data_IF_218393504737
#
_entry.id   IF_218393504737
#
_cell.length_a   1.000
_cell.length_b   1.000
_cell.length_c   1.000
_cell.angle_alpha   90.00
_cell.angle_beta   90.00
_cell.angle_gamma   90.00
#
_symmetry.space_group_name_H-M   'P 1'
#
loop_
_entity.id
_entity.type
_entity.pdbx_description
1 polymer ?
#
# COMPACT_ATOMS: atom_id res chain seq x y z
N UNK A 1 -0.79 -21.06 83.44
CA UNK A 1 -1.09 -19.75 83.05
C UNK A 1 0.56 -19.50 82.92
N UNK A 2 0.72 -19.23 81.71
CA UNK A 2 2.00 -19.03 81.34
C UNK A 2 2.08 -18.54 79.23
N UNK A 3 1.90 -17.05 79.57
CA UNK A 3 1.71 -16.83 77.99
C UNK A 3 3.14 -16.77 77.14
N UNK A 4 3.54 -17.47 76.05
CA UNK A 4 4.26 -17.28 75.11
C UNK A 4 4.37 -16.24 74.35
N UNK A 5 5.03 -15.06 74.27
CA UNK A 5 5.40 -14.17 73.67
C UNK A 5 6.35 -14.20 72.24
N UNK A 6 5.61 -14.50 70.91
CA UNK A 6 5.79 -14.56 69.48
C UNK A 6 6.57 -13.45 69.16
N UNK A 7 7.73 -13.06 68.82
CA UNK A 7 8.22 -12.17 67.97
C UNK A 7 8.21 -12.56 66.40
N UNK A 8 6.96 -11.58 65.75
CA UNK A 8 7.71 -11.94 64.53
C UNK A 8 8.23 -10.93 63.54
N UNK A 9 8.82 -11.69 62.81
CA UNK A 9 9.83 -10.92 61.92
C UNK A 9 8.93 -11.07 60.81
N UNK A 10 9.18 -9.51 60.46
CA UNK A 10 8.70 -8.81 59.00
C UNK A 10 9.57 -9.62 57.85
N UNK A 11 9.05 -10.06 56.91
CA UNK A 11 9.71 -10.74 55.26
C UNK A 11 8.95 -9.76 54.49
N UNK A 12 9.67 -8.78 54.18
CA UNK A 12 9.70 -7.85 52.74
C UNK A 12 9.70 -9.03 52.01
N UNK A 13 8.66 -9.42 50.92
CA UNK A 13 8.61 -9.30 49.93
C UNK A 13 9.20 -8.87 48.77
N UNK A 14 10.82 -8.86 48.53
CA UNK A 14 11.47 -8.81 47.07
C UNK A 14 11.42 -8.95 45.77
N UNK A 15 10.37 -8.87 45.13
CA UNK A 15 10.33 -9.40 43.55
C UNK A 15 11.71 -9.46 42.93
N UNK A 16 11.90 -11.07 42.30
CA UNK A 16 13.10 -11.26 41.58
C UNK A 16 13.55 -10.61 40.72
N UNK A 17 14.73 -10.42 40.42
CA UNK A 17 15.08 -9.00 39.62
C UNK A 17 15.33 -9.32 37.73
N UNK A 18 14.91 -10.77 37.98
CA UNK A 18 14.50 -11.29 36.42
C UNK A 18 13.58 -11.28 35.42
N UNK A 19 12.48 -10.23 35.78
CA UNK A 19 11.30 -9.71 34.90
C UNK A 19 11.28 -8.60 34.05
N UNK A 20 12.04 -7.74 34.64
CA UNK A 20 12.08 -6.82 34.02
C UNK A 20 13.19 -6.83 32.74
N UNK A 21 14.43 -7.27 33.02
CA UNK A 21 15.15 -7.89 32.27
C UNK A 21 15.26 -8.58 30.80
N UNK A 22 13.99 -9.80 31.20
CA UNK A 22 13.73 -10.67 30.15
C UNK A 22 12.75 -9.46 29.51
N UNK A 23 11.80 -8.55 29.78
CA UNK A 23 10.80 -8.22 28.61
C UNK A 23 11.66 -7.18 28.07
N UNK A 24 12.27 -6.39 29.03
CA UNK A 24 13.57 -5.48 28.04
C UNK A 24 14.01 -6.32 26.89
N UNK A 25 14.72 -7.61 26.92
CA UNK A 25 14.88 -8.24 26.00
C UNK A 25 14.16 -8.88 24.62
N UNK A 26 12.91 -8.99 25.27
CA UNK A 26 11.86 -9.41 24.76
C UNK A 26 11.14 -8.21 23.75
N UNK A 27 11.45 -6.62 24.66
CA UNK A 27 10.87 -5.78 23.79
C UNK A 27 11.86 -4.88 22.74
N UNK A 28 13.34 -5.33 23.33
CA UNK A 28 14.29 -4.82 21.88
C UNK A 28 14.97 -6.34 20.64
N UNK A 29 13.71 -6.96 21.14
CA UNK A 29 14.04 -8.21 19.97
C UNK A 29 12.53 -8.14 18.98
N UNK A 30 11.63 -7.15 19.21
CA UNK A 30 10.63 -6.61 18.62
C UNK A 30 10.97 -5.75 17.75
N UNK A 31 11.58 -4.78 18.15
CA UNK A 31 12.48 -3.55 17.52
C UNK A 31 13.24 -4.11 16.81
N UNK A 32 13.84 -5.51 16.69
CA UNK A 32 14.61 -5.93 15.37
C UNK A 32 14.05 -6.83 14.64
N UNK A 33 13.04 -7.17 14.78
CA UNK A 33 11.99 -7.94 13.97
C UNK A 33 11.18 -7.38 13.07
N UNK A 34 10.61 -5.91 13.32
CA UNK A 34 9.88 -5.70 11.60
C UNK A 34 8.11 -6.16 12.94
N UNK A 35 7.88 -6.98 13.48
CA UNK A 35 6.49 -7.18 13.81
C UNK A 35 5.67 -6.42 14.60
N UNK A 36 5.84 -4.98 14.23
CA UNK A 36 5.08 -3.98 15.04
C UNK A 36 3.62 -4.33 14.00
N UNK A 37 2.42 -4.02 14.80
CA UNK A 37 1.72 -3.35 13.79
C UNK A 37 1.74 -2.24 13.06
N UNK A 38 2.35 -1.21 13.49
CA UNK A 38 2.69 -0.17 12.59
C UNK A 38 4.26 0.57 12.91
N UNK A 39 5.08 0.90 12.14
CA UNK A 39 6.01 1.63 12.70
C UNK A 39 5.68 2.90 13.30
N UNK A 40 5.28 3.96 12.71
CA UNK A 40 5.52 5.03 13.19
C UNK A 40 3.49 5.47 13.07
N UNK A 41 3.05 6.76 13.57
CA UNK A 41 1.91 7.50 13.49
C UNK A 41 2.19 8.90 13.68
N UNK A 42 2.03 9.90 12.64
CA UNK A 42 2.96 10.91 12.81
C UNK A 42 1.17 12.34 12.82
N UNK A 43 1.74 13.26 13.44
CA UNK A 43 0.27 14.33 12.80
C UNK A 43 1.28 15.38 12.01
N UNK A 44 0.79 16.24 11.08
CA UNK A 44 1.51 16.91 10.38
C UNK A 44 0.32 17.84 10.54
N UNK A 45 0.98 19.57 10.63
CA UNK A 45 -0.17 20.53 10.48
C UNK A 45 0.94 21.64 10.08
N UNK A 46 0.08 22.23 9.36
CA UNK A 46 0.71 23.18 8.69
C UNK A 46 0.48 24.74 9.09
N UNK A 47 2.43 24.81 9.46
CA UNK A 47 2.43 26.18 9.94
C UNK A 47 2.77 27.46 9.37
N UNK A 48 1.77 28.61 9.65
CA UNK A 48 2.66 29.48 8.47
C UNK A 48 3.84 30.08 9.11
N UNK A 49 4.82 30.16 7.67
CA UNK A 49 5.96 30.93 8.27
C UNK A 49 6.17 32.79 8.58
N UNK A 50 6.70 32.64 9.01
CA UNK A 50 7.26 34.05 9.75
C UNK A 50 7.09 35.21 9.12
N UNK A 51 7.60 35.27 7.91
CA UNK A 51 7.80 36.36 6.95
C UNK A 51 6.79 36.27 5.75
N UNK A 52 5.53 35.23 5.54
CA UNK A 52 5.46 35.06 4.32
C UNK A 52 4.06 34.73 4.26
N UNK A 53 3.13 34.72 3.41
CA UNK A 53 1.22 33.99 3.66
C UNK A 53 1.84 32.80 3.20
N UNK A 54 2.62 31.84 3.54
CA UNK A 54 3.41 30.20 3.04
C UNK A 54 2.82 29.60 4.05
N UNK A 55 2.56 28.30 3.95
CA UNK A 55 2.12 27.34 4.97
C UNK A 55 3.54 26.18 4.63
N UNK A 56 3.89 25.75 5.75
CA UNK A 56 4.79 24.58 5.82
C UNK A 56 4.59 23.05 6.27
N UNK A 57 4.46 22.16 6.17
CA UNK A 57 4.13 21.28 6.75
C UNK A 57 5.12 21.06 7.90
N UNK A 58 4.40 20.31 9.06
CA UNK A 58 5.58 20.05 9.89
C UNK A 58 5.05 18.80 10.92
N UNK A 59 5.74 18.16 11.29
CA UNK A 59 5.34 17.11 12.36
C UNK A 59 5.01 17.88 13.67
N UNK A 60 3.96 17.39 14.43
CA UNK A 60 3.53 18.97 15.49
C UNK A 60 3.21 16.94 16.72
N UNK A 61 3.37 16.05 16.45
CA UNK A 61 3.01 14.64 16.91
C UNK A 61 3.93 13.99 15.81
N UNK A 62 4.30 12.80 16.72
CA UNK A 62 5.01 11.81 16.34
C UNK A 62 4.62 10.42 17.89
N UNK A 63 4.55 9.38 17.21
CA UNK A 63 4.57 8.21 18.04
C UNK A 63 4.82 7.09 17.67
N UNK A 64 5.93 5.92 18.11
CA UNK A 64 5.99 6.20 19.32
C UNK A 64 7.53 7.75 19.06
N UNK A 65 7.86 7.75 20.76
CA UNK A 65 8.60 9.08 20.53
C UNK A 65 10.30 8.23 20.21
N UNK A 66 11.21 9.04 19.92
CA UNK A 66 12.50 8.89 19.23
C UNK A 66 13.85 8.80 20.19
N UNK A 67 13.06 8.08 21.02
CA UNK A 67 13.91 7.94 22.17
C UNK A 67 14.81 6.68 22.19
N UNK A 68 16.55 6.92 22.95
CA UNK A 68 16.92 5.49 22.48
C UNK A 68 17.76 5.06 21.12
N UNK A 69 17.33 5.68 19.45
CA UNK A 69 17.96 5.49 18.83
C UNK A 69 19.24 6.60 18.74
N UNK A 70 20.33 5.20 17.95
CA UNK A 70 21.68 5.90 17.45
C UNK A 70 21.40 6.93 16.21
N UNK A 71 22.67 7.49 16.33
CA UNK A 71 22.97 8.87 15.63
C UNK A 71 22.72 8.76 14.05
N UNK A 72 22.85 7.52 13.64
CA UNK A 72 22.73 7.10 11.80
C UNK A 72 21.48 6.63 12.17
N UNK A 73 20.69 6.11 12.84
CA UNK A 73 19.36 5.88 12.56
C UNK A 73 18.22 7.26 13.17
N UNK A 74 18.96 8.15 13.64
CA UNK A 74 17.76 9.14 13.89
C UNK A 74 18.31 9.99 12.63
N UNK A 75 19.17 10.03 12.01
CA UNK A 75 19.16 11.07 10.73
C UNK A 75 18.61 10.44 9.97
N UNK A 76 18.41 9.01 9.23
CA UNK A 76 17.34 8.40 8.46
C UNK A 76 16.31 8.70 8.68
N UNK A 77 16.02 8.47 9.63
CA UNK A 77 14.41 8.58 10.18
C UNK A 77 13.95 9.86 10.03
N UNK A 78 15.32 10.90 10.41
CA UNK A 78 14.84 12.55 9.85
C UNK A 78 14.43 12.71 8.64
N UNK A 79 15.22 11.93 7.51
CA UNK A 79 14.73 12.20 6.28
C UNK A 79 13.41 11.93 5.98
N UNK A 80 12.96 10.23 6.52
CA UNK A 80 11.83 9.97 6.24
C UNK A 80 10.87 11.05 6.87
N UNK A 81 10.81 11.12 7.71
CA UNK A 81 10.17 12.18 8.45
C UNK A 81 9.70 13.29 8.00
N UNK A 82 10.66 13.93 7.30
CA UNK A 82 11.04 14.72 6.16
C UNK A 82 10.11 14.62 4.77
N UNK A 83 10.10 13.42 4.43
CA UNK A 83 9.59 12.98 3.26
C UNK A 83 8.12 13.04 3.37
N UNK A 84 7.62 11.86 4.41
CA UNK A 84 6.54 11.69 4.84
C UNK A 84 5.65 13.32 5.13
N UNK A 85 6.40 14.55 5.56
CA UNK A 85 5.46 15.92 5.34
C UNK A 85 4.95 15.78 3.69
N UNK A 86 5.76 15.76 2.91
CA UNK A 86 5.61 16.29 1.52
C UNK A 86 4.14 15.34 0.98
N UNK A 87 4.65 14.46 1.40
CA UNK A 87 3.49 13.64 0.87
C UNK A 87 2.24 13.63 2.11
N UNK A 88 1.93 14.19 3.12
CA UNK A 88 1.04 14.61 3.83
C UNK A 88 0.52 15.62 3.40
N UNK A 89 1.10 16.16 2.89
CA UNK A 89 0.46 17.51 1.63
C UNK A 89 1.56 17.83 0.25
N UNK A 90 1.33 17.06 -0.91
CA UNK A 90 2.01 16.63 -2.09
C UNK A 90 1.59 18.90 -2.47
N UNK A 91 0.49 19.40 -2.06
CA UNK A 91 0.46 20.57 -2.66
C UNK A 91 1.47 21.92 -2.37
N UNK A 92 2.20 21.10 -1.32
CA UNK A 92 3.59 21.95 -0.91
C UNK A 92 2.74 23.31 -0.13
N UNK A 93 3.07 24.38 -0.48
CA UNK A 93 3.37 25.62 0.42
C UNK A 93 2.43 26.67 0.35
N UNK A 94 1.15 26.32 -0.29
CA UNK A 94 0.16 27.25 -1.20
C UNK A 94 -0.72 27.04 -0.45
N UNK A 95 -1.24 27.09 0.92
CA UNK A 95 -2.87 26.58 1.36
C UNK A 95 -3.37 28.39 2.09
N UNK A 96 -4.50 28.29 1.55
CA UNK A 96 -5.64 28.83 2.62
C UNK A 96 -6.44 28.24 3.47
N UNK A 97 -6.42 28.44 4.88
CA UNK A 97 -7.35 28.66 5.81
C UNK A 97 -8.18 28.04 5.58
N UNK A 98 -9.33 27.26 5.97
CA UNK A 98 -10.66 26.37 5.51
C UNK A 98 -11.51 26.87 6.59
N UNK A 99 -12.90 27.34 6.47
CA UNK A 99 -13.90 26.81 7.38
C UNK A 99 -14.23 25.50 7.24
N UNK A 100 -14.51 25.03 6.58
CA UNK A 100 -15.24 23.50 6.54
C UNK A 100 -14.19 23.06 5.29
N UNK A 101 -13.71 21.63 5.23
CA UNK A 101 -13.36 20.69 4.84
C UNK A 101 -13.84 18.93 5.42
N UNK A 102 -14.12 18.44 4.05
CA UNK A 102 -14.52 17.04 4.36
C UNK A 102 -13.15 16.09 4.47
N UNK A 103 -13.60 15.54 5.48
CA UNK A 103 -12.55 14.26 6.13
C UNK A 103 -11.71 13.47 4.54
N UNK A 104 -10.45 13.69 4.05
CA UNK A 104 -10.25 13.04 3.03
C UNK A 104 -9.44 11.83 3.60
N UNK A 105 -9.22 10.54 2.79
CA UNK A 105 -8.27 9.47 3.02
C UNK A 105 -7.42 9.07 1.90
N UNK A 106 -6.31 8.87 2.04
CA UNK A 106 -5.30 8.27 1.01
C UNK A 106 -4.11 7.84 1.39
N UNK A 107 -3.04 7.05 0.50
CA UNK A 107 -2.10 6.56 0.50
C UNK A 107 -1.23 6.33 -0.32
N UNK A 108 0.17 6.71 0.34
CA UNK A 108 1.31 7.08 -0.38
C UNK A 108 2.24 5.97 -0.04
N UNK A 109 3.14 5.41 -1.07
CA UNK A 109 4.10 4.56 -1.17
C UNK A 109 5.78 5.50 -1.39
N UNK A 110 6.07 4.58 0.17
CA UNK A 110 7.61 5.27 -0.06
C UNK A 110 8.70 4.02 -0.31
N UNK A 111 9.35 4.19 -1.04
CA UNK A 111 10.62 3.27 -1.82
C UNK A 111 11.74 3.27 -0.87
N UNK A 112 12.09 2.11 -0.29
CA UNK A 112 13.79 2.22 -0.06
C UNK A 112 14.33 2.35 -1.01
N UNK A 113 15.67 2.06 -0.74
CA UNK A 113 17.06 1.63 -1.55
C UNK A 113 17.32 0.39 -1.63
N UNK A 114 16.85 -0.53 -1.02
CA UNK A 114 16.82 -1.86 -1.42
C UNK A 114 15.07 -2.07 -2.01
N UNK A 115 14.58 -1.26 -2.49
CA UNK A 115 13.27 -1.66 -3.72
C UNK A 115 11.85 -2.15 -2.74
N UNK A 116 12.43 -2.26 -1.23
CA UNK A 116 11.27 -2.24 -0.27
C UNK A 116 10.33 -1.16 -0.30
N UNK A 117 9.17 -1.50 0.07
CA UNK A 117 8.31 -0.50 -0.27
C UNK A 117 7.47 0.00 1.23
N UNK A 118 7.67 0.76 1.99
CA UNK A 118 5.96 1.25 2.96
C UNK A 118 5.35 2.09 2.54
N UNK A 119 3.88 1.66 3.08
CA UNK A 119 2.77 2.26 2.84
C UNK A 119 2.51 3.84 3.82
N UNK A 120 2.03 4.91 3.45
CA UNK A 120 1.82 5.93 4.53
C UNK A 120 0.47 6.07 3.89
N UNK A 121 -0.66 5.61 5.14
CA UNK A 121 -2.11 5.77 5.45
C UNK A 121 -2.14 7.02 5.68
N UNK A 122 -2.89 8.06 5.50
CA UNK A 122 -3.21 9.13 5.23
C UNK A 122 -5.12 9.39 5.58
N UNK A 123 -5.07 10.32 6.76
CA UNK A 123 -6.44 10.64 6.76
C UNK A 123 -6.41 12.35 7.43
N UNK A 124 -6.74 13.70 6.38
CA UNK A 124 -6.70 14.82 6.54
C UNK A 124 -8.12 15.14 6.88
N UNK A 125 -8.22 16.43 7.78
CA UNK A 125 -9.07 16.51 8.72
C UNK A 125 -8.81 18.23 8.99
N UNK A 126 -10.02 18.77 9.09
CA UNK A 126 -10.03 20.40 10.08
C UNK A 126 -9.90 19.85 11.27
N UNK A 127 -9.17 20.47 11.74
CA UNK A 127 -8.86 20.67 13.11
C UNK A 127 -9.60 20.97 13.94
N UNK A 128 -10.47 20.62 14.93
CA UNK A 128 -11.53 21.90 15.94
C UNK A 128 -11.23 22.95 16.33
N UNK A 129 -12.31 24.29 16.36
CA UNK A 129 -12.05 25.32 16.71
C UNK A 129 -12.82 26.18 15.84
N UNK A 130 -12.97 27.69 15.99
CA UNK A 130 -13.55 28.57 15.47
C UNK A 130 -13.08 29.31 14.59
N UNK A 131 -13.23 30.10 12.99
CA UNK A 131 -12.86 30.75 12.23
C UNK A 131 -11.78 29.27 11.22
N UNK A 132 -11.25 30.13 10.10
CA UNK A 132 -10.66 29.43 9.53
C UNK A 132 -9.32 29.19 9.66
N UNK A 133 -8.82 28.02 9.42
CA UNK A 133 -7.50 27.33 10.19
C UNK A 133 -7.23 26.16 8.95
N UNK A 134 -6.21 25.80 9.14
CA UNK A 134 -5.39 24.97 7.89
C UNK A 134 -5.70 23.66 8.45
N UNK A 135 -5.92 22.27 7.49
CA UNK A 135 -6.10 21.18 7.75
C UNK A 135 -5.15 20.61 8.52
N UNK A 136 -5.23 19.56 9.52
CA UNK A 136 -4.23 18.05 9.84
C UNK A 136 -4.13 17.15 9.01
N UNK A 137 -3.55 16.60 8.83
CA UNK A 137 -2.91 15.24 8.47
C UNK A 137 -2.39 14.26 9.83
N UNK A 138 -3.18 13.30 9.77
CA UNK A 138 -2.63 11.64 10.30
C UNK A 138 -2.02 11.40 9.40
N UNK A 139 -1.06 10.56 9.61
CA UNK A 139 -0.28 9.54 8.92
C UNK A 139 0.08 8.18 9.57
N UNK A 140 0.06 7.26 9.14
CA UNK A 140 0.42 5.29 9.90
C UNK A 140 1.29 5.52 8.52
N UNK A 141 2.59 5.34 8.69
CA UNK A 141 3.20 3.68 8.09
C UNK A 141 3.85 2.99 8.58
N UNK A 142 3.17 2.12 7.98
CA UNK A 142 3.50 0.65 7.74
C UNK A 142 3.84 0.01 6.65
N UNK A 143 4.86 -1.19 6.92
CA UNK A 143 5.03 -1.99 5.31
C UNK A 143 3.74 -3.10 5.81
N UNK A 144 2.97 -3.32 6.37
CA UNK A 144 1.74 -3.76 6.22
C UNK A 144 0.83 -3.27 5.38
N UNK A 145 -0.14 -3.80 3.90
CA UNK A 145 -0.56 -3.15 3.22
C UNK A 145 -1.83 -3.41 3.53
N UNK A 146 -2.76 -2.54 4.24
CA UNK A 146 -4.22 -3.26 4.57
C UNK A 146 -4.86 -1.79 5.12
N UNK A 147 -5.46 -1.17 3.72
CA UNK A 147 -6.65 0.09 3.91
C UNK A 147 -7.78 0.08 4.86
N UNK A 148 -8.24 -1.21 4.41
CA UNK A 148 -9.52 -1.14 4.57
C UNK A 148 -9.55 -0.74 7.04
N UNK A 149 -8.30 -1.33 7.36
CA UNK A 149 -7.84 -1.50 8.50
C UNK A 149 -7.73 -0.27 9.53
N UNK A 150 -6.35 0.26 8.54
CA UNK A 150 -6.01 2.02 9.03
C UNK A 150 -7.45 2.26 8.84
N UNK A 151 -8.03 2.08 8.07
CA UNK A 151 -9.05 3.27 7.66
C UNK A 151 -10.15 3.16 8.76
N UNK A 152 -10.25 1.89 9.79
CA UNK A 152 -11.38 1.46 10.93
C UNK A 152 -10.30 2.22 11.81
N UNK A 153 -8.97 2.03 11.97
CA UNK A 153 -8.32 2.37 13.30
C UNK A 153 -8.11 4.10 12.57
N UNK A 154 -8.14 4.96 11.68
CA UNK A 154 -8.16 6.63 11.98
C UNK A 154 -9.98 6.62 12.30
N UNK A 155 -11.25 5.67 11.94
CA UNK A 155 -12.29 6.34 12.72
C UNK A 155 -12.05 6.35 14.18
N UNK A 156 -11.45 5.37 14.72
CA UNK A 156 -11.55 5.31 16.22
C UNK A 156 -10.49 6.59 16.43
N UNK A 157 -9.09 6.92 15.87
CA UNK A 157 -8.41 7.87 16.15
C UNK A 157 -9.13 9.44 16.24
N UNK A 158 -10.42 9.18 15.40
CA UNK A 158 -11.09 10.61 15.33
C UNK A 158 -11.73 10.64 16.23
N UNK A 159 -12.45 9.70 16.63
CA UNK A 159 -13.42 9.08 17.77
C UNK A 159 -13.17 9.77 19.33
N UNK A 160 -12.08 9.70 19.57
CA UNK A 160 -10.87 9.71 20.19
C UNK A 160 -10.51 11.25 20.63
N UNK A 161 -10.09 11.65 19.52
CA UNK A 161 -9.68 13.09 19.09
C UNK A 161 -10.77 13.98 19.69
N UNK A 162 -11.83 13.96 19.44
CA UNK A 162 -12.97 15.01 19.82
C UNK A 162 -13.15 14.49 20.86
N UNK A 163 -12.49 14.17 22.03
CA UNK A 163 -12.78 13.81 23.48
C UNK A 163 -11.13 14.88 23.61
N UNK A 164 -10.15 14.32 23.62
CA UNK A 164 -9.06 15.12 23.79
C UNK A 164 -7.65 14.07 23.31
N UNK A 165 -6.56 14.90 22.65
CA UNK A 165 -5.52 14.11 22.16
C UNK A 165 -4.57 13.59 22.61
N UNK A 166 -4.93 13.22 24.34
CA UNK A 166 -4.21 12.53 24.85
C UNK A 166 -4.67 11.02 24.92
N UNK A 167 -5.63 10.75 24.55
CA UNK A 167 -6.00 10.04 24.30
C UNK A 167 -5.67 8.50 23.50
N UNK A 168 -5.29 9.87 22.54
CA UNK A 168 -4.85 8.85 21.10
C UNK A 168 -3.45 8.05 21.53
N UNK A 169 -2.45 8.26 22.45
CA UNK A 169 -1.35 7.59 22.87
C UNK A 169 -1.54 6.35 23.46
N UNK A 170 -2.72 6.21 24.74
CA UNK A 170 -2.87 5.07 24.80
C UNK A 170 -3.47 3.85 23.86
N UNK A 171 -4.49 4.57 23.53
CA UNK A 171 -4.65 3.28 21.98
C UNK A 171 -4.15 3.42 20.89
N UNK A 172 -2.96 4.11 20.71
CA UNK A 172 -1.97 3.77 19.54
C UNK A 172 -1.00 3.17 20.19
N UNK A 173 -0.34 2.85 21.68
CA UNK A 173 0.02 1.84 22.30
C UNK A 173 -0.40 0.34 22.43
N UNK A 174 -1.43 0.24 23.02
CA UNK A 174 -2.05 -1.20 22.68
C UNK A 174 -2.59 -1.76 21.39
N UNK A 175 -2.82 -0.85 20.48
CA UNK A 175 -2.64 -1.13 18.54
C UNK A 175 -1.07 -1.87 18.74
N UNK A 176 -0.22 -0.77 18.49
CA UNK A 176 1.26 -1.33 18.27
C UNK A 176 1.44 -2.87 18.91
N UNK A 177 1.34 -2.60 20.60
CA UNK A 177 1.38 -3.65 20.79
C UNK A 177 0.97 -5.59 20.36
N UNK A 178 -0.66 -4.95 20.59
CA UNK A 178 -1.29 -6.03 19.84
C UNK A 178 -0.71 -6.93 18.29
N UNK A 179 -0.79 -8.14 18.35
CA UNK A 179 -0.38 -8.87 16.89
C UNK A 179 -1.21 -8.13 15.87
N UNK A 180 -0.84 -8.24 14.64
CA UNK A 180 -1.39 -7.96 13.73
C UNK A 180 -2.23 -9.28 12.91
N UNK A 181 -3.36 -9.26 12.79
CA UNK A 181 -4.16 -10.33 12.41
C UNK A 181 -3.42 -11.32 11.09
N UNK A 182 -3.52 -13.31 11.20
CA UNK A 182 -3.41 -13.78 10.46
C UNK A 182 -4.36 -13.11 8.91
N UNK A 183 -4.29 -13.23 8.46
CA UNK A 183 -5.13 -13.39 6.97
C UNK A 183 -6.19 -14.17 7.33
N UNK A 184 -7.90 -13.86 6.96
CA UNK A 184 -9.20 -14.16 7.92
C UNK A 184 -9.54 -14.15 9.53
N UNK A 185 -8.33 -13.90 9.96
CA UNK A 185 -8.20 -13.51 11.17
C UNK A 185 -8.87 -12.53 11.91
N UNK A 186 -9.00 -11.87 13.00
CA UNK A 186 -9.73 -10.59 13.78
C UNK A 186 -8.96 -10.74 15.27
N UNK A 187 -8.71 -9.45 15.35
CA UNK A 187 -7.97 -9.18 16.53
C UNK A 187 -8.72 -8.03 17.41
N UNK A 188 -9.29 -8.63 18.50
CA UNK A 188 -9.77 -7.64 19.62
C UNK A 188 -9.01 -6.62 20.22
N UNK A 189 -9.31 -4.67 20.12
CA UNK A 189 -8.14 -3.92 20.75
C UNK A 189 -9.41 -3.39 21.78
N UNK A 190 -9.42 -3.62 23.42
CA UNK A 190 -10.02 -2.70 24.41
C UNK A 190 -9.40 -2.17 24.78
N UNK A 191 -10.26 -1.08 24.48
CA UNK A 191 -9.88 0.58 24.86
C UNK A 191 -11.03 1.37 25.49
N UNK A 192 -10.02 2.52 26.62
CA UNK A 192 -10.97 3.16 27.63
C UNK A 192 -11.54 4.22 26.82
N UNK A 193 -12.70 4.96 26.81
CA UNK A 193 -13.04 6.18 26.37
C UNK A 193 -13.81 6.93 27.70
N UNK A 194 -13.59 8.07 28.06
CA UNK A 194 -14.53 8.58 29.37
C UNK A 194 -15.63 8.88 28.78
N UNK A 195 -16.19 8.08 29.93
CA UNK A 195 -18.05 8.13 29.52
C UNK A 195 -18.92 6.84 28.59
N UNK A 196 -17.82 6.67 28.03
CA UNK A 196 -18.46 5.24 27.17
C UNK A 196 -17.99 4.08 27.64
N UNK A 197 -17.34 4.06 28.33
CA UNK A 197 -16.52 2.75 29.12
C UNK A 197 -15.33 2.06 28.20
N UNK A 198 -15.08 0.81 28.37
CA UNK A 198 -14.63 -0.28 27.84
C UNK A 198 -15.05 -0.33 26.51
N UNK A 199 -14.54 -0.13 25.30
CA UNK A 199 -14.98 -0.59 24.22
C UNK A 199 -13.91 -1.48 23.63
N UNK A 200 -14.69 -2.41 22.34
CA UNK A 200 -13.98 -3.50 21.81
C UNK A 200 -14.39 -3.24 20.54
N UNK A 201 -12.84 -3.48 19.87
CA UNK A 201 -12.51 -2.77 18.63
C UNK A 201 -12.16 -3.92 17.94
N UNK A 202 -12.99 -4.52 16.70
CA UNK A 202 -12.53 -5.51 15.94
C UNK A 202 -11.75 -5.44 14.87
N UNK A 203 -10.25 -5.40 14.76
CA UNK A 203 -9.60 -5.43 13.06
C UNK A 203 -9.65 -6.60 12.57
N UNK A 204 -10.25 -7.14 11.53
CA UNK A 204 -10.15 -8.34 10.84
C UNK A 204 -9.60 -8.65 9.46
N UNK A 205 -8.76 -8.97 9.24
CA UNK A 205 -7.38 -8.86 8.12
C UNK A 205 -8.16 -9.81 7.00
N UNK A 206 -8.99 -9.36 6.06
CA UNK A 206 -9.42 -9.98 5.40
C UNK A 206 -8.61 -11.54 4.18
N UNK A 207 -9.42 -12.65 4.04
CA UNK A 207 -8.31 -13.73 3.83
C UNK A 207 -7.63 -13.67 2.52
N UNK A 208 -8.10 -12.73 1.36
CA UNK A 208 -7.26 -12.77 0.19
C UNK A 208 -6.07 -11.74 0.23
N UNK A 209 -5.20 -11.98 1.02
CA UNK A 209 -3.99 -10.94 1.32
C UNK A 209 -3.17 -10.14 0.55
N UNK A 210 -3.37 -10.47 -0.84
CA UNK A 210 -2.97 -9.77 -1.51
C UNK A 210 -3.74 -8.60 -2.55
N UNK A 211 -5.01 -8.30 -1.75
CA UNK A 211 -6.10 -7.43 -2.30
C UNK A 211 -6.66 -6.62 -1.01
N UNK A 212 -5.83 -6.75 0.48
CA UNK A 212 -5.93 -6.22 1.17
C UNK A 212 -5.36 -4.59 1.48
N UNK A 213 -5.00 -3.73 0.14
CA UNK A 213 -4.76 -2.48 0.44
C UNK A 213 -5.68 -2.55 -1.19
N UNK A 214 -6.29 -3.05 -1.96
CA UNK A 214 -7.06 -2.59 -3.13
C UNK A 214 -8.39 -2.39 -3.11
N UNK A 215 -9.18 -1.33 -3.26
CA UNK A 215 -10.23 -1.05 -3.88
C UNK A 215 -10.54 -1.08 -5.40
N UNK A 216 -11.08 -2.07 -6.06
CA UNK A 216 -11.77 -1.63 -7.91
C UNK A 216 -12.78 -1.20 -7.45
N UNK A 217 -13.92 -0.77 -6.61
CA UNK A 217 -14.59 -0.13 -6.79
C UNK A 217 -14.26 1.68 -7.15
N UNK A 218 -13.13 1.80 -7.03
CA UNK A 218 -12.98 3.46 -7.31
C UNK A 218 -12.49 3.34 -8.56
N UNK A 219 -11.74 2.28 -9.49
CA UNK A 219 -11.26 2.14 -10.40
C UNK A 219 -12.29 2.52 -11.37
N UNK A 220 -13.62 1.38 -11.06
CA UNK A 220 -14.72 1.24 -12.17
C UNK A 220 -15.67 2.22 -11.63
N UNK A 221 -15.61 3.15 -10.84
CA UNK A 221 -16.29 4.07 -11.16
C UNK A 221 -15.75 5.53 -11.79
N UNK A 222 -14.18 5.55 -12.03
CA UNK A 222 -13.50 6.48 -12.99
C UNK A 222 -13.50 5.75 -14.25
N UNK A 223 -13.55 4.33 -14.34
CA UNK A 223 -13.69 4.09 -16.20
C UNK A 223 -14.14 2.76 -16.18
N UNK A 224 -14.26 2.74 -17.63
CA UNK A 224 -15.35 1.77 -18.31
C UNK A 224 -14.02 0.56 -18.40
N UNK A 225 -15.22 -0.82 -18.66
CA UNK A 225 -13.86 -1.88 -18.44
C UNK A 225 -13.35 -2.32 -19.57
N UNK A 226 -13.23 -1.66 -21.00
CA UNK A 226 -12.72 -1.49 -21.74
C UNK A 226 -11.12 -0.75 -21.28
N UNK A 227 -11.89 0.65 -21.30
CA UNK A 227 -10.48 1.68 -20.62
C UNK A 227 -9.85 0.99 -19.81
N UNK A 228 -10.02 0.18 -18.53
CA UNK A 228 -9.26 -0.41 -17.70
C UNK A 228 -8.39 -1.61 -18.50
N UNK A 229 -8.85 -1.85 -19.53
CA UNK A 229 -8.70 -3.07 -20.05
C UNK A 229 -7.41 -2.59 -21.10
N UNK A 230 -7.25 -0.89 -21.67
CA UNK A 230 -6.32 -0.44 -22.04
C UNK A 230 -5.29 0.02 -21.23
N UNK A 231 -5.49 0.45 -20.07
CA UNK A 231 -4.56 0.50 -19.14
C UNK A 231 -3.42 -0.68 -18.57
N UNK A 232 -4.21 -1.73 -18.46
CA UNK A 232 -3.85 -2.69 -18.10
C UNK A 232 -2.86 -2.90 -19.16
N UNK A 233 -3.32 -3.00 -20.48
CA UNK A 233 -2.15 -3.41 -21.67
C UNK A 233 -0.84 -2.76 -21.76
N UNK A 234 -1.20 -1.19 -21.25
CA UNK A 234 0.11 -0.28 -20.84
C UNK A 234 1.07 -1.09 -19.68
N UNK A 235 0.19 -1.26 -18.60
CA UNK A 235 1.04 -1.21 -17.49
C UNK A 235 1.53 -2.65 -17.81
N UNK A 236 1.42 -4.19 -17.95
CA UNK A 236 1.93 -5.53 -18.47
C UNK A 236 2.71 -5.35 -19.20
N UNK A 237 2.92 -4.15 -20.26
CA UNK A 237 4.19 -4.32 -20.60
C UNK A 237 5.38 -3.05 -20.21
N UNK A 238 5.38 -2.65 -18.71
CA UNK A 238 5.85 -1.86 -18.42
C UNK A 238 5.94 -0.41 -18.42
N UNK A 239 4.52 0.36 -19.13
CA UNK A 239 4.69 1.95 -19.92
C UNK A 239 4.65 2.53 -18.55
N UNK A 240 5.10 3.83 -18.95
CA UNK A 240 5.10 4.75 -18.17
C UNK A 240 3.80 5.44 -18.40
N UNK A 241 3.28 5.42 -17.23
CA UNK A 241 1.19 5.79 -16.59
C UNK A 241 1.53 6.81 -16.13
N UNK A 242 0.68 7.99 -16.35
CA UNK A 242 0.69 8.84 -15.32
C UNK A 242 -1.28 9.24 -15.11
N UNK A 243 -1.67 9.01 -14.05
CA UNK A 243 -2.79 9.21 -13.20
C UNK A 243 -3.40 10.36 -12.77
N UNK A 244 -4.27 11.19 -13.33
CA UNK A 244 -4.63 12.42 -12.83
C UNK A 244 -6.14 12.52 -12.16
N UNK A 245 -6.16 12.93 -11.14
CA UNK A 245 -7.54 13.38 -10.72
C UNK A 245 -7.22 14.33 -9.31
N UNK A 246 -8.60 15.10 -9.20
CA UNK A 246 -8.29 16.00 -7.98
C UNK A 246 -8.32 15.32 -6.79
N UNK A 247 -8.69 14.34 -6.66
CA UNK A 247 -8.91 13.57 -5.17
C UNK A 247 -8.01 12.96 -5.34
N UNK A 248 -7.28 12.86 -3.98
CA UNK A 248 -5.89 12.30 -3.35
C UNK A 248 -6.38 10.51 -3.04
N UNK A 249 -7.72 10.42 -2.67
CA UNK A 249 -7.89 9.17 -2.66
C UNK A 249 -8.19 8.37 -3.72
N UNK A 250 -9.06 8.78 -4.99
CA UNK A 250 -9.24 8.56 -5.91
C UNK A 250 -7.65 8.42 -6.48
N UNK A 251 -6.99 9.18 -6.50
CA UNK A 251 -5.35 8.87 -7.62
C UNK A 251 -4.60 7.50 -6.73
N UNK A 252 -4.62 7.53 -5.52
CA UNK A 252 -4.20 6.67 -4.87
C UNK A 252 -4.96 4.89 -4.73
N UNK A 253 -5.70 5.16 -4.99
CA UNK A 253 -7.08 4.05 -4.69
C UNK A 253 -6.62 3.64 -6.15
N UNK A 254 -7.39 4.05 -7.16
CA UNK A 254 -6.81 3.75 -8.90
C UNK A 254 -5.89 3.06 -8.88
N UNK A 255 -4.17 4.00 -8.69
CA UNK A 255 -2.90 3.24 -8.93
C UNK A 255 -2.57 1.84 -8.14
N UNK A 256 -2.96 1.62 -6.99
CA UNK A 256 -2.87 0.79 -6.61
C UNK A 256 -4.01 -0.25 -7.15
N UNK A 257 -5.09 -0.52 -7.37
CA UNK A 257 -6.14 -1.40 -8.24
C UNK A 257 -5.49 -1.41 -9.47
N UNK A 258 -4.85 -0.83 -10.33
CA UNK A 258 -4.36 -0.79 -11.89
C UNK A 258 -2.32 -1.89 -11.05
N UNK A 259 -2.38 -1.92 -9.89
CA UNK A 259 -1.06 -2.43 -9.76
C UNK A 259 -1.40 -4.00 -9.41
N UNK A 260 -2.39 -4.05 -9.02
CA UNK A 260 -3.04 -5.42 -8.63
C UNK A 260 -3.34 -6.28 -9.84
N UNK A 261 -3.95 -5.62 -10.71
CA UNK A 261 -4.25 -6.52 -11.77
C UNK A 261 -3.08 -7.17 -12.59
N UNK A 262 -2.07 -6.29 -11.72
CA UNK A 262 -0.84 -7.79 -12.76
C UNK A 262 -0.36 -8.83 -11.70
N UNK A 263 -1.21 -9.30 -10.96
CA UNK A 263 -0.87 -10.46 -10.41
C UNK A 263 -1.00 -11.95 -11.01
N UNK A 264 -0.18 -12.59 -10.92
CA UNK A 264 0.97 -12.56 -9.64
C UNK A 264 2.34 -12.22 -10.17
N UNK A 265 2.39 -11.31 -11.09
CA UNK A 265 3.56 -10.47 -10.85
C UNK A 265 3.13 -8.90 -10.08
N UNK A 266 4.04 -8.60 -9.73
CA UNK A 266 4.19 -7.17 -8.68
C UNK A 266 5.41 -5.79 -9.61
N UNK A 267 4.74 -4.82 -9.66
CA UNK A 267 4.85 -3.73 -10.59
C UNK A 267 6.40 -3.64 -9.67
N UNK A 268 7.58 -3.72 -10.73
CA UNK A 268 9.02 -3.62 -10.22
C UNK A 268 9.52 -2.08 -10.33
N UNK A 269 9.13 -1.39 -11.07
CA UNK A 269 9.30 0.50 -11.41
C UNK A 269 9.17 1.00 -10.64
N UNK A 270 9.61 2.39 -10.68
CA UNK A 270 8.94 3.79 -9.77
C UNK A 270 7.66 3.51 -9.42
N UNK A 271 7.05 3.58 -8.46
CA UNK A 271 5.68 3.52 -8.25
C UNK A 271 5.70 4.63 -7.14
N UNK A 272 4.77 5.66 -7.71
CA UNK A 272 4.64 6.62 -6.88
C UNK A 272 3.01 6.68 -7.01
N UNK A 273 2.00 6.57 -5.56
CA UNK A 273 0.92 7.18 -5.89
C UNK A 273 0.45 8.42 -5.85
N UNK A 274 1.44 9.25 -5.37
CA UNK A 274 0.37 10.64 -5.13
C UNK A 274 2.14 11.64 -5.01
N UNK A 275 2.36 11.81 -6.46
CA UNK A 275 3.70 12.90 -6.76
C UNK A 275 3.67 14.33 -5.96
N UNK A 276 4.39 14.91 -5.13
CA UNK A 276 4.35 15.73 -4.51
C UNK A 276 4.76 16.60 -5.40
N UNK A 277 4.15 18.30 -5.03
CA UNK A 277 4.62 19.24 -6.88
C UNK A 277 5.92 19.37 -6.55
N UNK A 278 6.86 19.35 -5.34
CA UNK A 278 8.42 19.63 -5.35
C UNK A 278 9.00 17.84 -5.81
N UNK A 279 8.41 17.65 -6.28
CA UNK A 279 8.75 16.16 -7.31
C UNK A 279 8.18 16.08 -8.41
N UNK A 280 7.53 17.03 -9.01
CA UNK A 280 6.70 16.79 -10.54
C UNK A 280 7.77 16.07 -11.16
N UNK A 281 9.23 16.99 -11.78
CA UNK A 281 10.26 16.30 -12.27
C UNK A 281 10.75 14.42 -12.78
N UNK A 282 9.75 14.35 -11.83
CA UNK A 282 10.05 12.66 -11.77
C UNK A 282 9.55 12.02 -12.83
N UNK A 283 8.20 13.11 -13.88
CA UNK A 283 7.83 12.32 -14.87
C UNK A 283 8.67 12.61 -15.80
N UNK A 284 9.59 13.31 -16.01
CA UNK A 284 10.92 13.07 -16.49
C UNK A 284 11.47 11.76 -16.91
N UNK A 285 11.38 10.58 -16.30
CA UNK A 285 12.27 9.71 -15.78
C UNK A 285 12.11 8.94 -17.09
N UNK A 286 13.05 8.39 -17.90
CA UNK A 286 13.31 7.69 -19.48
C UNK A 286 12.78 6.35 -19.01
N UNK A 287 12.71 5.57 -17.57
CA UNK A 287 12.15 4.54 -17.48
C UNK A 287 10.76 4.10 -16.64
N UNK A 288 10.10 2.50 -17.12
CA UNK A 288 8.71 2.58 -16.52
C UNK A 288 8.26 3.49 -15.42
N UNK A 289 6.97 3.78 -15.28
CA UNK A 289 6.75 4.61 -13.67
C UNK A 289 5.20 4.80 -13.88
N UNK A 290 4.67 4.20 -12.73
CA UNK A 290 3.10 4.51 -12.22
C UNK A 290 3.03 5.67 -11.65
N UNK A 291 2.58 6.59 -11.79
CA UNK A 291 2.73 8.22 -11.38
C UNK A 291 1.04 8.43 -11.10
N UNK A 292 0.81 8.96 -9.90
CA UNK A 292 -0.63 9.56 -9.68
C UNK A 292 -0.34 11.05 -9.22
N UNK A 293 -1.04 12.10 -10.16
CA UNK A 293 -0.36 13.26 -9.88
C UNK A 293 -1.72 14.17 -9.74
N UNK A 294 -1.92 15.67 -9.25
CA UNK A 294 -2.99 16.30 -9.25
C UNK A 294 -3.19 16.82 -10.00
N UNK A 295 -4.36 16.80 -10.61
CA UNK A 295 -4.95 18.13 -11.58
C UNK A 295 -4.70 18.65 -11.59
N UNK A 296 -4.65 20.14 -10.93
CA UNK A 296 -3.98 21.11 -11.07
C UNK A 296 -2.35 20.81 -11.15
N UNK A 297 -1.64 20.09 -11.55
CA UNK A 297 -0.33 20.23 -12.25
C UNK A 297 -0.03 19.35 -13.35
N UNK A 298 -1.88 19.15 -14.47
CA UNK A 298 -1.77 18.96 -15.67
C UNK A 298 -0.97 19.35 -16.51
N UNK A 299 -0.70 20.52 -16.70
CA UNK A 299 0.11 21.16 -17.46
C UNK A 299 1.73 20.95 -17.51
N UNK A 300 1.76 20.45 -16.57
CA UNK A 300 3.08 19.93 -16.31
C UNK A 300 3.84 18.64 -16.56
N UNK A 301 2.62 18.06 -16.82
CA UNK A 301 3.33 16.72 -17.28
C UNK A 301 2.63 16.18 -19.04
N UNK A 302 1.47 17.02 -19.45
CA UNK A 302 0.70 16.57 -20.70
C UNK A 302 2.21 16.50 -21.79
N UNK A 303 2.90 17.74 -21.67
CA UNK A 303 4.15 17.60 -22.96
C UNK A 303 5.24 16.46 -23.57
N UNK A 304 4.67 15.19 -22.92
CA UNK A 304 5.96 14.35 -22.74
C UNK A 304 5.52 13.29 -23.85
N UNK A 305 6.27 13.01 -24.58
CA UNK A 305 5.98 11.52 -25.42
C UNK A 305 6.25 10.48 -25.08
N UNK A 306 5.58 9.00 -25.94
CA UNK A 306 5.62 7.88 -25.34
C UNK A 306 5.32 7.58 -23.51
N UNK A 307 4.33 8.27 -23.42
CA UNK A 307 3.74 7.40 -22.04
C UNK A 307 1.85 7.74 -22.28
N UNK A 308 1.35 7.02 -21.18
CA UNK A 308 -0.35 7.02 -21.55
C UNK A 308 -0.30 8.22 -20.14
N UNK A 309 -1.81 9.13 -20.53
CA UNK A 309 -1.96 9.98 -19.54
C UNK A 309 -3.83 9.52 -19.20
N UNK A 310 -3.68 9.06 -18.23
CA UNK A 310 -5.44 9.02 -17.64
C UNK A 310 -5.77 9.89 -17.05
N UNK A 311 -6.78 10.42 -17.12
CA UNK A 311 -7.63 11.89 -16.28
C UNK A 311 -8.72 10.59 -15.60
N UNK A 312 -9.16 11.10 -14.50
CA UNK A 312 -9.95 9.79 -13.79
C UNK A 312 -11.13 10.85 -13.16
N UNK A 313 -10.56 12.08 -13.03
CA UNK A 313 -11.84 13.16 -13.24
C UNK A 313 -13.29 13.04 -13.29
N UNK A 314 -14.87 13.20 -12.90
CA UNK A 314 -15.61 13.13 -13.37
C UNK A 314 -15.91 13.68 -14.35
N UNK A 315 -15.67 15.02 -14.79
CA UNK A 315 -15.83 15.75 -15.75
C UNK A 315 -15.04 15.85 -16.88
N UNK A 316 -14.45 14.61 -16.37
CA UNK A 316 -13.70 14.40 -17.67
C UNK A 316 -14.49 14.16 -19.48
N UNK A 317 -14.07 14.58 -20.50
CA UNK A 317 -15.20 14.27 -21.56
C UNK A 317 -13.93 12.54 -22.45
N UNK A 318 -12.96 12.42 -22.35
CA UNK A 318 -12.16 11.42 -23.01
C UNK A 318 -11.01 11.41 -21.64
N UNK A 319 -11.10 9.96 -21.03
CA UNK A 319 -10.13 9.82 -19.79
C UNK A 319 -8.59 9.72 -20.16
N UNK A 320 -8.47 9.41 -22.03
CA UNK A 320 -6.91 9.04 -22.17
C UNK A 320 -6.59 10.58 -22.79
N UNK A 321 -6.02 11.43 -22.17
CA UNK A 321 -5.49 12.77 -23.26
C UNK A 321 -3.74 12.43 -23.49
N UNK A 322 -3.38 11.75 -23.22
CA UNK A 322 -2.41 10.97 -23.93
C UNK A 322 -2.29 9.91 -24.07
N UNK A 323 -1.90 9.34 -25.75
CA UNK A 323 -2.07 7.65 -25.87
C UNK A 323 -0.54 7.72 -26.74
N UNK A 324 -0.64 6.18 -26.79
CA UNK A 324 0.63 5.87 -27.45
C UNK A 324 -0.38 5.48 -29.12
N UNK A 325 -1.28 4.83 -28.70
CA UNK A 325 -2.69 4.37 -30.04
C UNK A 325 -2.51 3.02 -30.09
N UNK A 326 -1.17 2.55 -29.42
CA UNK A 326 -1.40 0.79 -29.90
C UNK A 326 -2.24 -0.54 -28.54
N UNK A 327 -2.57 0.56 -27.81
CA UNK A 327 -3.07 -0.06 -26.10
C UNK A 327 -3.78 -0.91 -26.89
N UNK A 328 -5.31 -0.70 -27.42
CA UNK A 328 -6.13 -1.78 -28.23
C UNK A 328 -5.36 -2.99 -28.22
N UNK A 329 -4.10 -3.00 -29.42
CA UNK A 329 -3.55 -3.93 -30.05
C UNK A 329 -2.84 -4.74 -29.08
N UNK A 330 -1.80 -4.49 -27.87
CA UNK A 330 -0.98 -5.35 -27.31
C UNK A 330 -1.81 -6.78 -26.66
N UNK A 331 -2.76 -6.36 -26.44
CA UNK A 331 -3.31 -7.80 -25.78
C UNK A 331 -4.07 -8.59 -26.87
N UNK A 332 -4.05 -9.99 -26.87
CA UNK A 332 -4.45 -10.80 -27.74
C UNK A 332 -6.31 -10.68 -27.83
N UNK A 333 -6.67 -10.81 -28.97
CA UNK A 333 -8.43 -9.41 -28.83
C UNK A 333 -8.96 -11.35 -27.96
N UNK A 334 -8.93 -12.60 -28.67
CA UNK A 334 -9.88 -13.45 -27.41
C UNK A 334 -9.59 -13.33 -26.16
N UNK A 335 -8.58 -13.21 -25.51
CA UNK A 335 -7.99 -13.17 -24.29
C UNK A 335 -8.78 -11.43 -23.47
N UNK A 336 -8.48 -10.37 -24.52
CA UNK A 336 -9.44 -9.27 -24.23
C UNK A 336 -10.93 -9.93 -23.92
N UNK A 337 -11.78 -10.10 -25.24
CA UNK A 337 -12.96 -10.54 -24.87
C UNK A 337 -13.50 -11.36 -23.77
N UNK A 338 -12.28 -12.12 -23.39
CA UNK A 338 -12.87 -13.46 -22.13
C UNK A 338 -12.90 -12.27 -20.94
N UNK A 339 -11.91 -11.47 -21.12
CA UNK A 339 -11.70 -10.13 -19.69
C UNK A 339 -12.97 -9.90 -19.54
N UNK A 340 -13.26 -8.82 -20.46
CA UNK A 340 -14.48 -8.07 -20.59
C UNK A 340 -15.91 -8.97 -20.17
N UNK A 341 -15.67 -10.02 -20.57
CA UNK A 341 -17.35 -11.47 -20.30
C UNK A 341 -17.30 -11.35 -18.90
N UNK A 342 -15.75 -11.89 -18.54
CA UNK A 342 -15.92 -12.21 -16.92
C UNK A 342 -15.45 -11.12 -16.27
N UNK A 343 -15.65 -9.49 -16.56
CA UNK A 343 -15.55 -8.40 -15.44
C UNK A 343 -17.43 -7.81 -15.71
N UNK A 344 -18.33 -8.40 -16.66
CA UNK A 344 -19.56 -7.84 -16.68
C UNK A 344 -20.04 -8.76 -15.76
N UNK A 345 -19.96 -9.72 -14.97
CA UNK A 345 -20.24 -10.35 -14.02
C UNK A 345 -20.40 -9.76 -12.29
N UNK A 346 -19.45 -8.82 -12.35
CA UNK A 346 -19.54 -7.68 -11.34
C UNK A 346 -20.62 -7.23 -11.21
N UNK A 347 -21.34 -7.02 -11.94
CA UNK A 347 -23.18 -6.08 -11.95
C UNK A 347 -23.49 -6.96 -10.48
N UNK A 348 -23.46 -8.30 -10.40
CA UNK A 348 -23.97 -9.24 -9.80
C UNK A 348 -23.23 -9.34 -7.98
N UNK A 349 -22.09 -8.91 -7.96
CA UNK A 349 -21.37 -9.10 -6.73
C UNK A 349 -21.82 -7.99 -5.79
N UNK A 350 -22.31 -8.56 -4.37
CA UNK A 350 -22.55 -7.55 -3.67
C UNK A 350 -20.74 -6.57 -2.91
N UNK A 351 -21.03 -6.03 -1.93
CA UNK A 351 -20.27 -4.53 -2.16
C UNK A 351 -18.85 -5.59 -1.46
N UNK A 352 -17.49 -4.60 -1.86
CA UNK A 352 -16.19 -4.99 -2.02
C UNK A 352 -15.35 -5.62 -1.41
N UNK A 353 -15.49 -6.96 -1.19
CA UNK A 353 -14.52 -8.04 -1.77
C UNK A 353 -14.57 -9.19 -2.65
N UNK A 354 -16.97 -9.36 -2.84
CA UNK A 354 -16.77 -9.99 -3.98
C UNK A 354 -16.31 -9.12 -4.98
N UNK A 355 -16.69 -7.96 -5.28
CA UNK A 355 -16.46 -7.48 -6.18
C UNK A 355 -14.21 -7.44 -6.71
N UNK A 356 -13.66 -7.27 -5.87
CA UNK A 356 -12.44 -7.59 -6.11
C UNK A 356 -11.95 -8.66 -6.55
N UNK A 357 -12.59 -9.80 -5.68
CA UNK A 357 -12.31 -11.29 -6.11
C UNK A 357 -12.67 -11.89 -8.19
N UNK A 358 -13.70 -10.72 -8.07
CA UNK A 358 -14.47 -11.08 -9.24
C UNK A 358 -13.38 -10.64 -10.55
N UNK A 359 -12.82 -9.26 -9.97
CA UNK A 359 -11.82 -8.90 -10.96
C UNK A 359 -10.79 -8.98 -10.95
N UNK A 360 -10.37 -9.59 -9.74
CA UNK A 360 -9.02 -10.28 -9.71
C UNK A 360 -8.80 -11.51 -10.37
N UNK A 361 -9.57 -12.51 -10.68
CA UNK A 361 -9.81 -13.66 -11.01
C UNK A 361 -10.15 -13.36 -12.75
N UNK A 362 -10.66 -12.32 -12.74
CA UNK A 362 -10.51 -12.07 -14.59
C UNK A 362 -9.47 -11.56 -15.23
N UNK A 363 -8.40 -10.97 -14.35
CA UNK A 363 -6.65 -10.80 -14.72
C UNK A 363 -5.77 -11.96 -14.59
N UNK A 364 -6.02 -13.23 -13.07
CA UNK A 364 -5.49 -13.88 -13.38
C UNK A 364 -5.37 -14.90 -13.95
N UNK A 365 -6.49 -15.21 -15.12
CA UNK A 365 -7.10 -16.01 -15.95
C UNK A 365 -6.32 -15.74 -16.92
N UNK A 366 -6.24 -14.29 -17.55
CA UNK A 366 -5.16 -13.74 -18.48
C UNK A 366 -3.64 -14.64 -17.99
N UNK A 367 -3.19 -14.24 -16.89
CA UNK A 367 -1.80 -15.13 -16.74
C UNK A 367 -1.89 -16.52 -16.80
N UNK A 368 -2.59 -16.74 -16.41
CA UNK A 368 -2.61 -18.59 -16.26
C UNK A 368 -2.52 -18.99 -18.28
N UNK A 369 -3.92 -18.44 -19.05
CA UNK A 369 -3.58 -19.03 -20.18
C UNK A 369 -2.36 -18.56 -21.24
N UNK A 370 -1.84 -16.98 -20.54
CA UNK A 370 -0.68 -16.78 -21.41
C UNK A 370 0.69 -17.29 -21.22
N UNK A 371 0.83 -17.23 -19.89
CA UNK A 371 2.29 -17.91 -19.11
C UNK A 371 2.18 -18.78 -18.17
N UNK A 372 1.13 -19.83 -17.58
CA UNK A 372 0.72 -20.32 -16.70
C UNK A 372 1.36 -21.67 -17.00
N UNK A 373 1.79 -22.39 -18.27
CA UNK A 373 2.90 -23.46 -18.32
C UNK A 373 4.34 -23.51 -18.42
N UNK A 374 4.54 -22.24 -17.59
CA UNK A 374 6.14 -21.62 -17.69
C UNK A 374 6.66 -22.98 -16.59
N UNK A 375 6.57 -23.57 -15.72
CA UNK A 375 6.82 -24.37 -15.04
C UNK A 375 7.31 -25.84 -15.67
N UNK A 376 6.68 -25.76 -16.72
CA UNK A 376 7.15 -27.38 -17.52
C UNK A 376 8.73 -26.62 -18.54
N UNK A 377 8.82 -25.21 -18.69
CA UNK A 377 10.35 -24.85 -18.69
C UNK A 377 11.03 -24.63 -18.24
N UNK A 378 11.09 -24.84 -16.68
CA UNK A 378 12.34 -24.74 -16.16
C UNK A 378 12.93 -26.21 -15.98
N UNK A 379 14.39 -26.66 -16.18
CA UNK A 379 14.80 -27.43 -16.21
C UNK A 379 15.78 -27.31 -15.36
N UNK A 380 15.94 -28.37 -14.01
CA UNK A 380 16.57 -28.49 -13.24
C UNK A 380 17.61 -29.77 -14.02
N UNK A 381 18.77 -29.82 -13.22
CA UNK A 381 20.26 -30.05 -13.96
C UNK A 381 20.58 -31.23 -12.64
N UNK A 382 20.35 -31.00 -11.14
CA UNK A 382 20.54 -31.70 -10.05
C UNK A 382 19.56 -31.44 -8.92
N UNK A 383 19.12 -32.11 -8.19
CA UNK A 383 18.14 -32.48 -7.15
C UNK A 383 19.25 -31.30 -6.34
N UNK A 384 18.69 -30.11 -6.03
CA UNK A 384 18.82 -28.97 -5.03
C UNK A 384 19.71 -27.82 -5.89
N UNK A 385 19.62 -27.81 -7.21
CA UNK A 385 20.88 -27.19 -7.91
C UNK A 385 19.36 -25.96 -8.02
N UNK A 386 19.45 -24.87 -8.64
CA UNK A 386 18.79 -23.44 -9.15
C UNK A 386 18.19 -24.34 -10.28
N UNK A 387 16.47 -23.91 -10.67
CA UNK A 387 16.06 -23.99 -12.13
C UNK A 387 16.62 -23.06 -13.37
N UNK A 388 16.36 -22.97 -14.40
CA UNK A 388 17.31 -22.09 -15.31
C UNK A 388 15.89 -22.65 -16.55
N UNK A 389 15.74 -21.57 -16.92
CA UNK A 389 14.44 -21.21 -17.56
C UNK A 389 14.58 -21.15 -19.03
N UNK A 390 13.98 -21.90 -19.83
CA UNK A 390 14.12 -22.27 -21.46
C UNK A 390 13.12 -21.07 -22.00
N UNK A 391 13.07 -19.88 -21.96
CA UNK A 391 12.72 -18.82 -22.51
C UNK A 391 12.25 -18.70 -24.63
N UNK A 392 13.23 -19.62 -24.95
CA UNK A 392 12.41 -20.10 -26.35
C UNK A 392 12.33 -20.94 -26.59
N UNK A 393 11.96 -22.06 -25.54
CA UNK A 393 10.95 -23.44 -25.93
C UNK A 393 9.74 -23.05 -25.24
N UNK A 394 9.50 -22.19 -24.49
CA UNK A 394 8.35 -21.14 -23.60
C UNK A 394 7.63 -21.11 -24.67
N UNK A 395 7.97 -19.75 -25.60
CA UNK A 395 7.04 -18.72 -25.76
C UNK A 395 6.72 -19.54 -27.38
N UNK A 396 7.24 -20.22 -28.17
CA UNK A 396 7.63 -21.33 -28.64
C UNK A 396 6.10 -22.44 -28.92
N UNK A 397 5.75 -22.90 -27.82
CA UNK A 397 5.11 -23.84 -27.59
C UNK A 397 3.72 -23.10 -27.41
N UNK A 398 3.93 -21.67 -27.18
CA UNK A 398 2.09 -21.22 -27.43
C UNK A 398 1.93 -21.09 -29.00
N UNK A 399 1.21 -21.95 -29.30
CA UNK A 399 0.33 -22.17 -30.96
C UNK A 399 -0.20 -21.07 -31.49
N UNK A 400 -1.20 -19.88 -30.98
CA UNK A 400 -1.75 -18.93 -31.81
C UNK A 400 -0.40 -17.78 -31.56
N UNK A 401 -0.54 -17.52 -33.04
CA UNK A 401 0.21 -16.35 -33.21
C UNK A 401 0.63 -14.80 -32.82
N UNK A 402 -0.71 -14.37 -32.58
CA UNK A 402 -1.29 -13.53 -31.75
C UNK A 402 -0.71 -13.34 -30.41
N UNK A 403 -1.38 -13.98 -29.67
CA UNK A 403 -0.55 -14.52 -27.67
C UNK A 403 0.83 -14.71 -28.13
N UNK A 404 1.16 -15.27 -28.88
CA UNK A 404 2.88 -15.59 -29.06
C UNK A 404 3.73 -14.06 -29.42
N UNK A 405 3.31 -13.36 -30.05
CA UNK A 405 3.46 -12.09 -30.09
C UNK A 405 3.72 -11.32 -29.31
N UNK A 406 2.35 -11.33 -28.33
CA UNK A 406 2.25 -10.79 -26.98
C UNK A 406 2.96 -10.96 -26.04
N UNK A 407 3.69 -12.35 -25.44
CA UNK A 407 4.11 -13.26 -24.48
C UNK A 407 5.53 -12.55 -25.09
N UNK A 408 6.32 -12.97 -26.26
CA UNK A 408 7.58 -12.53 -26.88
C UNK A 408 7.58 -10.80 -26.00
N UNK A 409 6.87 -9.74 -26.11
CA UNK A 409 7.23 -8.79 -25.57
C UNK A 409 7.19 -8.63 -23.90
N UNK A 410 6.22 -9.67 -23.43
CA UNK A 410 5.85 -9.75 -21.78
C UNK A 410 7.20 -10.32 -21.10
N UNK A 411 7.22 -11.55 -21.76
CA UNK A 411 8.97 -11.88 -21.43
C UNK A 411 9.95 -11.18 -21.17
N UNK A 412 10.30 -9.69 -21.89
CA UNK A 412 12.02 -9.03 -22.06
C UNK A 412 11.02 -7.83 -20.60
N UNK A 413 9.50 -7.67 -19.94
CA UNK A 413 10.06 -6.97 -18.82
C UNK A 413 9.89 -7.25 -17.36
N UNK A 414 10.29 -6.78 -16.78
CA UNK A 414 11.35 -6.73 -15.63
C UNK A 414 10.49 -7.43 -14.21
N UNK A 415 9.50 -7.31 -14.52
CA UNK A 415 8.32 -7.81 -13.74
C UNK A 415 8.43 -9.71 -14.08
N UNK A 416 8.47 -10.30 -15.17
CA UNK A 416 8.54 -11.40 -15.68
C UNK A 416 9.94 -11.89 -14.88
N UNK A 417 10.69 -11.15 -15.55
CA UNK A 417 11.87 -11.64 -15.44
C UNK A 417 12.41 -11.75 -13.72
N UNK A 418 12.50 -10.96 -12.55
CA UNK A 418 11.77 -11.29 -11.20
C UNK A 418 11.44 -12.22 -10.70
N UNK A 419 9.93 -12.74 -11.13
CA UNK A 419 9.45 -13.62 -11.33
C UNK A 419 9.90 -14.83 -11.52
N UNK A 420 10.26 -15.57 -12.81
CA UNK A 420 11.43 -16.36 -12.80
C UNK A 420 12.26 -16.53 -12.28
N UNK A 421 13.17 -15.21 -11.72
CA UNK A 421 13.73 -15.48 -11.14
C UNK A 421 14.03 -16.36 -9.68
N UNK A 422 12.89 -15.61 -9.30
CA UNK A 422 12.23 -16.46 -7.93
C UNK A 422 11.93 -17.73 -7.60
N UNK A 423 11.34 -18.35 -8.96
CA UNK A 423 11.17 -19.76 -9.44
C UNK A 423 12.36 -20.98 -9.62
N UNK A 424 13.12 -19.81 -10.71
CA UNK A 424 14.31 -20.75 -10.40
C UNK A 424 15.34 -20.98 -9.07
N UNK A 425 15.18 -20.17 -7.70
CA UNK A 425 15.73 -20.13 -6.93
C UNK A 425 14.70 -21.33 -6.03
N UNK A 426 14.08 -21.23 -6.22
CA UNK A 426 13.20 -22.59 -5.64
C UNK A 426 13.47 -24.01 -5.86
N UNK A 427 13.29 -24.92 -4.44
CA UNK A 427 13.52 -26.37 -4.80
C UNK A 427 12.53 -26.95 -5.36
N UNK A 428 13.00 -27.84 -6.25
CA UNK A 428 11.81 -28.90 -6.67
C UNK A 428 10.64 -29.50 -5.57
N UNK A 429 11.52 -29.87 -4.24
CA UNK A 429 10.62 -30.10 -3.53
C UNK A 429 9.32 -29.21 -2.57
N UNK A 430 9.15 -28.18 -2.68
CA UNK A 430 8.42 -27.08 -1.92
C UNK A 430 7.63 -26.55 -3.07
N UNK A 431 7.63 -27.49 -4.49
CA UNK A 431 6.68 -27.22 -5.34
C UNK A 431 4.78 -28.03 -5.31
N UNK A 432 5.15 -28.96 -4.07
CA UNK A 432 4.40 -30.39 -4.00
C UNK A 432 3.10 -30.38 -2.85
N UNK A 433 3.79 -29.28 -1.94
CA UNK A 433 3.07 -29.37 -0.59
C UNK A 433 2.60 -28.42 0.02
N UNK A 434 3.50 -26.80 -0.07
CA UNK A 434 3.44 -25.61 0.94
C UNK A 434 2.76 -24.44 0.19
N UNK A 435 1.48 -24.30 0.82
CA UNK A 435 1.17 -22.90 0.71
C UNK A 435 2.22 -21.91 1.21
N UNK A 436 3.08 -20.92 -0.21
CA UNK A 436 3.62 -19.86 0.32
C UNK A 436 2.93 -18.57 -0.04
N UNK A 437 3.21 -17.88 1.14
CA UNK A 437 2.32 -16.62 1.16
C UNK A 437 2.59 -15.44 -0.10
N UNK A 438 3.27 -15.65 -1.61
CA UNK A 438 3.57 -14.81 -2.41
C UNK A 438 3.96 -15.33 -3.37
N UNK A 439 3.34 -16.40 -3.76
CA UNK A 439 3.87 -17.07 -4.99
C UNK A 439 2.44 -17.98 -4.90
N UNK A 440 1.31 -17.84 -5.87
CA UNK A 440 0.29 -19.29 -5.84
C UNK A 440 0.83 -19.43 -7.10
N UNK A 441 1.28 -20.52 -6.91
CA UNK A 441 1.17 -22.09 -8.00
C UNK A 441 0.35 -21.59 -8.79
N UNK A 442 0.16 -21.64 -9.93
CA UNK A 442 -0.77 -21.58 -10.79
C UNK A 442 -0.70 -23.12 -11.07
N UNK A 443 -1.47 -23.93 -10.99
CA UNK A 443 -1.46 -25.38 -10.93
C UNK A 443 -3.06 -25.67 -11.55
#
# INVERSE_FOLDING_TARGET
>A
MCEASSHRLNRVLTEPPGLEAAENTTRQHRYASGQYFFEYLVVVSLKKAKDSNTYEPQITYQFPKRDGMARSQKEEEEKTLKAITLFCFPEGINWAPLTEYHSETFSFVLTEIDGSRRNGYCRRLLPGGRGARPPEAYCIISTLACFGLFSKIFDEVEKRRQISMAMIYPFMQKLREAQFPAPGNTVEIKSFIPESGTEIISLTRPLDSWLEHVNFATLFSCLTDQQVLLVFAAAVLERRIIFIADELGTLSQVIHAVAALLYPFTWQHTFISIVPEILIDVVMAPTPYLLGVQKRLLDQVTDQTDLLVVDLSEDKKDPFIVSIGDEGTILPPKLQAEILVALSTRQNASVGEELNRVVSEAFLQFFVKTVGHYASYVKYARAGEGGVFDKRSFYKAIEPKVTRHFVKKFIQTQMFDLFIQEVEQQPRSMREGHVCKHTVCVC
#
